data_IF_719465507051
#
_entry.id   IF_719465507051
#
_cell.length_a   1.000
_cell.length_b   1.000
_cell.length_c   1.000
_cell.angle_alpha   90.00
_cell.angle_beta   90.00
_cell.angle_gamma   90.00
#
_symmetry.space_group_name_H-M   'P 1'
#
loop_
_entity.id
_entity.type
_entity.pdbx_description
1 polymer ?
#
# COMPACT_ATOMS: atom_id res chain seq x y z
N UNK A 1 -36.79 -39.91 -7.91
CA UNK A 1 -35.75 -39.62 -7.41
C UNK A 1 -34.73 -38.16 -8.56
N UNK A 2 -35.48 -37.16 -7.13
CA UNK A 2 -34.88 -35.39 -8.10
C UNK A 2 -33.28 -35.40 -7.68
N UNK A 3 -32.74 -35.09 -9.21
CA UNK A 3 -31.13 -34.35 -8.67
C UNK A 3 -31.07 -33.15 -8.46
N UNK A 4 -30.99 -32.33 -7.38
CA UNK A 4 -30.81 -31.28 -6.81
C UNK A 4 -29.18 -30.98 -7.82
N UNK A 5 -29.21 -30.44 -8.63
CA UNK A 5 -27.80 -29.53 -8.95
C UNK A 5 -27.61 -28.09 -7.84
N UNK A 6 -26.35 -28.79 -7.38
CA UNK A 6 -25.66 -27.67 -6.34
C UNK A 6 -25.38 -25.86 -6.84
N UNK A 7 -25.77 -25.21 -6.79
CA UNK A 7 -25.57 -23.57 -7.26
C UNK A 7 -24.00 -23.02 -6.65
N UNK A 8 -23.20 -23.38 -7.42
CA UNK A 8 -22.07 -22.81 -7.82
C UNK A 8 -21.91 -21.29 -7.46
N UNK A 9 -21.46 -20.98 -6.02
CA UNK A 9 -21.08 -19.35 -5.94
C UNK A 9 -20.35 -18.46 -7.25
N UNK A 10 -21.15 -17.85 -7.74
CA UNK A 10 -20.06 -16.71 -8.03
C UNK A 10 -19.00 -15.80 -7.16
N UNK A 11 -17.89 -16.09 -7.39
CA UNK A 11 -17.04 -15.16 -7.00
C UNK A 11 -16.80 -13.53 -7.24
N UNK A 12 -17.48 -13.16 -6.78
CA UNK A 12 -17.76 -11.45 -7.17
C UNK A 12 -16.27 -10.96 -7.00
N UNK A 13 -15.52 -11.24 -8.37
CA UNK A 13 -14.09 -10.12 -8.51
C UNK A 13 -14.32 -8.85 -8.20
N UNK A 14 -13.45 -8.41 -7.35
CA UNK A 14 -13.55 -7.00 -6.83
C UNK A 14 -13.20 -6.02 -8.06
N UNK A 15 -14.03 -4.97 -8.33
CA UNK A 15 -14.48 -4.13 -9.13
C UNK A 15 -13.10 -3.74 -9.41
N UNK A 16 -12.22 -3.31 -10.65
CA UNK A 16 -11.30 -2.34 -10.85
C UNK A 16 -11.35 -1.19 -11.07
N UNK A 17 -10.71 -0.71 -9.56
CA UNK A 17 -10.77 1.05 -9.24
C UNK A 17 -9.95 1.97 -9.85
N UNK A 18 -10.85 3.34 -10.34
CA UNK A 18 -9.68 3.50 -11.33
C UNK A 18 -8.33 4.15 -10.69
N UNK A 19 -7.43 3.95 -11.40
CA UNK A 19 -5.78 4.33 -10.93
C UNK A 19 -5.30 5.66 -10.87
N UNK A 20 -6.37 6.81 -11.40
CA UNK A 20 -6.22 8.46 -11.24
C UNK A 20 -6.95 8.87 -9.94
N UNK A 21 -7.46 8.06 -9.25
CA UNK A 21 -8.55 8.33 -8.21
C UNK A 21 -7.32 8.59 -6.32
N UNK A 22 -7.09 9.49 -6.10
CA UNK A 22 -6.52 9.63 -5.01
C UNK A 22 -7.04 9.34 -3.89
N UNK A 23 -6.42 8.57 -2.56
CA UNK A 23 -7.13 9.26 -1.23
C UNK A 23 -8.09 10.35 -1.03
N UNK A 24 -8.88 10.42 -0.18
CA UNK A 24 -9.73 11.64 -0.51
C UNK A 24 -9.08 12.67 0.80
N UNK A 25 -8.20 12.00 1.85
CA UNK A 25 -7.37 13.05 2.58
C UNK A 25 -5.85 13.72 1.90
N UNK A 26 -5.69 13.82 0.95
CA UNK A 26 -4.37 13.67 0.34
C UNK A 26 -4.98 15.02 -0.43
N UNK A 27 -6.57 15.61 -0.58
CA UNK A 27 -6.67 16.54 -1.40
C UNK A 27 -7.70 17.48 -0.75
N UNK A 28 -7.94 17.16 0.92
CA UNK A 28 -8.12 18.13 1.61
C UNK A 28 -7.69 19.07 2.60
N UNK A 29 -6.86 19.54 2.03
CA UNK A 29 -5.69 20.59 2.27
C UNK A 29 -5.34 20.63 3.84
N UNK A 30 -5.51 19.66 4.56
CA UNK A 30 -4.85 18.95 6.42
C UNK A 30 -3.61 18.90 6.25
N UNK A 31 -2.85 18.33 7.01
CA UNK A 31 -1.63 17.88 7.40
C UNK A 31 -0.95 16.47 6.67
N UNK A 32 -0.57 16.13 6.20
CA UNK A 32 0.04 14.30 6.12
C UNK A 32 1.46 13.97 6.54
N UNK A 33 1.00 12.48 6.93
CA UNK A 33 2.32 12.05 7.42
C UNK A 33 3.19 12.15 6.49
N UNK A 34 4.56 12.03 7.12
CA UNK A 34 6.03 12.64 6.17
C UNK A 34 6.47 11.26 5.82
N UNK A 35 6.18 10.05 5.91
CA UNK A 35 6.66 8.33 5.28
C UNK A 35 5.12 8.03 5.30
N UNK A 36 5.07 6.86 4.79
CA UNK A 36 4.17 5.82 4.45
C UNK A 36 4.63 4.65 4.58
N UNK A 37 4.48 4.03 5.46
CA UNK A 37 5.19 2.39 5.44
C UNK A 37 4.02 1.13 4.85
N UNK A 38 4.06 0.31 4.21
CA UNK A 38 3.40 -0.95 4.14
C UNK A 38 3.94 -2.38 4.89
N UNK A 39 3.53 -2.83 5.43
CA UNK A 39 3.34 -4.45 5.07
C UNK A 39 3.45 -4.93 3.65
N UNK A 40 3.62 -6.26 3.18
CA UNK A 40 3.56 -6.68 2.33
C UNK A 40 2.56 -7.77 1.95
N UNK A 41 2.48 -8.86 2.88
CA UNK A 41 1.27 -10.03 2.38
C UNK A 41 0.03 -9.46 3.37
N UNK A 42 -1.06 -9.67 2.64
CA UNK A 42 -1.87 -9.53 3.21
C UNK A 42 -2.15 -7.91 3.46
N UNK A 43 -1.21 -6.99 2.54
CA UNK A 43 -1.64 -5.19 2.98
C UNK A 43 -1.11 -5.18 1.49
N UNK A 44 -0.10 -5.37 0.82
CA UNK A 44 0.36 -5.08 -0.62
C UNK A 44 -0.88 -5.67 -1.86
N UNK A 45 -1.11 -7.15 -1.17
CA UNK A 45 -1.16 -8.67 -2.02
C UNK A 45 -1.74 -9.45 -1.36
N UNK A 46 -2.75 -10.27 -2.12
CA UNK A 46 -4.09 -11.25 -1.01
C UNK A 46 -3.25 -12.40 -0.29
N UNK A 47 -1.69 -12.49 -0.41
CA UNK A 47 -1.01 -13.96 -0.33
C UNK A 47 -0.29 -13.65 0.37
N UNK A 48 0.58 -14.70 1.25
CA UNK A 48 2.01 -15.09 1.85
C UNK A 48 2.71 -15.31 1.01
N UNK A 49 4.04 -14.40 0.79
CA UNK A 49 5.14 -14.82 -0.74
C UNK A 49 5.75 -16.05 -0.08
N UNK A 50 6.02 -16.38 1.02
CA UNK A 50 6.40 -17.82 1.37
C UNK A 50 6.11 -19.01 1.62
N UNK A 51 4.90 -18.71 1.38
CA UNK A 51 3.71 -19.65 1.74
C UNK A 51 3.01 -20.53 0.39
N UNK A 52 2.72 -18.98 -0.11
CA UNK A 52 1.70 -19.66 -1.76
C UNK A 52 2.70 -19.30 -2.88
N UNK A 53 3.94 -18.96 -3.30
CA UNK A 53 4.63 -18.54 -3.87
C UNK A 53 5.57 -19.51 -4.55
N UNK A 54 6.09 -20.15 -5.51
CA UNK A 54 6.70 -21.03 -6.10
C UNK A 54 7.61 -20.60 -7.05
N UNK A 55 8.69 -19.87 -6.74
CA UNK A 55 10.22 -19.09 -7.63
C UNK A 55 10.10 -20.22 -8.89
N UNK A 56 11.36 -19.92 -9.69
CA UNK A 56 10.94 -18.44 -10.32
C UNK A 56 9.80 -17.74 -10.62
N UNK A 57 9.39 -16.79 -10.71
CA UNK A 57 7.99 -15.62 -11.01
C UNK A 57 8.77 -14.95 -12.10
N UNK A 58 7.56 -14.79 -13.18
CA UNK A 58 7.75 -14.37 -14.18
C UNK A 58 6.79 -12.86 -14.54
N UNK A 59 7.14 -12.27 -15.16
CA UNK A 59 5.70 -11.23 -15.22
C UNK A 59 5.05 -11.29 -16.53
N UNK A 60 3.96 -10.93 -16.22
CA UNK A 60 2.78 -11.03 -17.48
C UNK A 60 1.86 -9.65 -17.47
N UNK A 61 0.71 -10.18 -18.56
CA UNK A 61 -0.30 -8.77 -18.62
C UNK A 61 0.42 -7.66 -18.44
N UNK A 62 1.73 -7.14 -19.41
CA UNK A 62 2.47 -5.85 -19.34
C UNK A 62 2.61 -5.09 -17.42
N UNK A 63 3.36 -6.44 -16.81
CA UNK A 63 3.63 -6.31 -15.33
C UNK A 63 2.55 -5.92 -14.53
N UNK A 64 1.29 -5.70 -14.81
CA UNK A 64 0.36 -5.78 -13.56
C UNK A 64 0.06 -6.76 -12.86
N UNK A 65 0.44 -7.96 -12.98
CA UNK A 65 0.33 -9.51 -12.53
C UNK A 65 2.22 -10.17 -12.73
N UNK A 66 2.19 -11.18 -11.68
CA UNK A 66 3.03 -12.26 -12.15
C UNK A 66 3.08 -13.45 -12.04
N UNK A 67 3.46 -14.66 -12.59
CA UNK A 67 3.06 -15.70 -12.53
C UNK A 67 4.42 -16.76 -11.89
N UNK A 68 4.50 -17.70 -11.23
CA UNK A 68 5.44 -18.87 -10.50
C UNK A 68 5.58 -19.91 -11.70
N UNK A 69 6.32 -21.01 -10.93
CA UNK A 69 6.66 -21.51 -11.79
C UNK A 69 5.50 -22.71 -12.21
N UNK A 70 4.57 -22.74 -11.46
CA UNK A 70 3.34 -23.25 -11.62
C UNK A 70 2.06 -23.09 -12.93
N UNK A 71 2.44 -22.05 -12.83
CA UNK A 71 1.94 -20.55 -13.86
C UNK A 71 0.51 -20.42 -12.60
N UNK A 72 0.38 -19.94 -11.47
CA UNK A 72 -0.22 -19.45 -10.53
C UNK A 72 -0.40 -17.89 -10.70
N UNK A 73 -0.93 -17.53 -10.83
CA UNK A 73 -0.97 -15.69 -10.85
C UNK A 73 -1.21 -14.65 -9.33
N UNK A 74 -0.11 -14.20 -9.41
CA UNK A 74 -0.24 -13.16 -8.11
C UNK A 74 -0.14 -11.41 -8.72
N UNK A 75 -0.37 -10.43 -8.01
CA UNK A 75 -1.26 -9.05 -8.03
C UNK A 75 -1.14 -8.43 -6.78
N UNK A 76 -1.18 -7.22 -7.16
CA UNK A 76 -1.44 -6.38 -5.95
C UNK A 76 -2.79 -5.84 -5.58
N UNK A 77 -3.50 -6.06 -4.46
CA UNK A 77 -4.85 -5.47 -4.86
C UNK A 77 -5.32 -4.04 -5.70
N UNK A 78 -6.37 -4.26 -5.45
CA UNK A 78 -6.25 -3.03 -7.07
C UNK A 78 -5.97 -1.96 -6.95
N UNK A 79 -6.87 -1.41 -5.37
CA UNK A 79 -6.37 0.13 -5.04
C UNK A 79 -4.83 0.54 -5.09
N UNK A 80 -3.84 -0.53 -4.62
CA UNK A 80 -2.39 -0.09 -4.86
C UNK A 80 -1.67 0.76 -5.91
N UNK A 81 -2.11 0.54 -6.73
CA UNK A 81 -1.01 1.21 -7.90
C UNK A 81 -1.44 2.65 -7.50
N UNK A 82 -3.04 3.16 -7.36
CA UNK A 82 -3.09 4.46 -7.59
C UNK A 82 -3.10 5.30 -6.06
N UNK A 83 -2.91 4.55 -5.02
CA UNK A 83 -2.05 5.00 -3.59
C UNK A 83 -0.55 5.21 -3.81
N UNK A 84 0.05 4.17 -4.22
CA UNK A 84 1.61 4.67 -4.90
C UNK A 84 1.64 5.99 -5.30
N UNK A 85 0.72 6.07 -6.56
CA UNK A 85 1.27 6.85 -7.70
C UNK A 85 0.62 8.48 -7.11
N UNK A 86 -0.43 8.62 -6.05
CA UNK A 86 -0.67 9.31 -5.30
C UNK A 86 0.12 9.98 -4.21
N UNK A 87 0.97 9.14 -3.61
CA UNK A 87 2.00 9.35 -2.75
C UNK A 87 3.07 9.99 -3.73
N UNK A 88 3.24 9.49 -4.59
CA UNK A 88 4.60 10.17 -5.67
C UNK A 88 4.09 11.33 -6.47
N UNK A 89 2.78 11.29 -6.64
CA UNK A 89 2.74 12.75 -7.37
C UNK A 89 2.51 13.75 -6.01
N UNK A 90 2.44 13.49 -4.24
CA UNK A 90 2.77 14.73 -3.40
C UNK A 90 3.91 14.24 -2.83
N UNK A 91 4.91 14.07 -3.24
CA UNK A 91 6.48 13.89 -2.34
C UNK A 91 6.53 13.43 -1.93
N UNK A 92 5.23 12.42 -1.17
CA UNK A 92 5.38 11.17 0.03
C UNK A 92 6.18 9.99 -0.20
N UNK A 93 7.68 10.34 1.03
CA UNK A 93 8.33 9.12 0.87
C UNK A 93 7.34 7.73 1.31
N UNK A 94 7.49 6.43 0.65
CA UNK A 94 7.53 5.20 1.21
C UNK A 94 8.22 4.42 1.76
N UNK A 95 7.97 3.59 2.49
CA UNK A 95 8.33 2.88 3.20
C UNK A 95 8.08 1.37 3.17
N UNK A 96 8.88 -0.06 2.68
CA UNK A 96 8.39 -1.01 3.42
C UNK A 96 8.72 -1.76 4.36
N UNK A 97 8.06 -2.48 5.59
CA UNK A 97 8.68 -3.64 6.33
C UNK A 97 7.97 -4.68 6.41
N UNK A 98 8.26 -6.35 6.32
CA UNK A 98 7.75 -7.07 6.02
C UNK A 98 8.90 -8.33 7.10
N UNK A 99 8.14 -9.05 7.39
CA UNK A 99 8.66 -10.45 8.16
C UNK A 99 8.85 -11.54 7.18
N UNK A 100 8.84 -11.47 6.07
CA UNK A 100 8.98 -12.86 5.56
C UNK A 100 10.03 -13.45 5.62
N UNK A 101 9.91 -14.99 5.58
CA UNK A 101 10.81 -15.47 5.16
C UNK A 101 11.90 -16.35 4.30
N UNK A 102 11.16 -15.40 3.15
CA UNK A 102 11.72 -15.27 1.55
C UNK A 102 11.73 -13.98 1.14
N UNK A 103 12.89 -12.86 1.54
CA UNK A 103 12.96 -11.48 1.63
C UNK A 103 13.32 -11.67 -0.01
N UNK A 104 14.26 -11.99 -0.72
CA UNK A 104 14.73 -12.32 -1.61
C UNK A 104 13.48 -12.34 -2.72
N UNK A 105 12.81 -13.18 -2.75
CA UNK A 105 11.36 -13.53 -3.36
C UNK A 105 10.28 -12.62 -3.35
N UNK A 106 10.10 -11.97 -2.42
CA UNK A 106 9.68 -10.90 -2.09
C UNK A 106 9.76 -9.52 -3.10
N UNK A 107 10.97 -9.44 -3.10
CA UNK A 107 11.81 -8.48 -3.63
C UNK A 107 11.82 -8.66 -5.26
N UNK A 108 12.30 -10.14 -5.70
CA UNK A 108 11.47 -10.23 -7.20
C UNK A 108 10.41 -10.24 -7.76
N UNK A 109 9.17 -10.40 -6.72
CA UNK A 109 8.11 -10.20 -6.95
C UNK A 109 7.89 -8.82 -7.09
N UNK A 110 8.57 -7.55 -6.32
CA UNK A 110 7.99 -6.23 -6.30
C UNK A 110 9.08 -5.73 -7.62
N UNK A 111 9.96 -6.49 -8.32
CA UNK A 111 10.51 -6.11 -9.62
C UNK A 111 9.80 -6.68 -10.78
N UNK A 112 9.12 -7.47 -10.69
CA UNK A 112 8.29 -7.86 -11.53
C UNK A 112 7.02 -7.24 -11.52
N UNK A 113 6.09 -6.60 -10.51
CA UNK A 113 4.86 -6.05 -10.00
C UNK A 113 5.12 -5.00 -10.73
N UNK A 114 4.22 -4.22 -11.74
CA UNK A 114 4.75 -2.52 -11.74
C UNK A 114 3.18 -1.66 -11.82
N UNK A 115 3.70 -0.97 -11.53
CA UNK A 115 2.67 0.43 -10.58
C UNK A 115 2.74 1.07 -11.86
N UNK A 116 1.08 1.23 -12.19
CA UNK A 116 0.74 1.70 -14.22
C UNK A 116 -0.23 2.48 -13.83
N UNK A 117 0.06 3.92 -14.41
CA UNK A 117 -0.57 5.28 -13.99
C UNK A 117 -1.73 5.33 -14.38
N UNK A 118 -2.01 4.47 -16.01
CA UNK A 118 -3.16 4.51 -16.66
C UNK A 118 -3.63 3.86 -17.34
N UNK A 119 -4.48 2.49 -17.90
CA UNK A 119 -4.39 2.20 -18.62
C UNK A 119 -4.86 2.53 -20.18
N UNK A 120 -4.72 4.11 -20.07
CA UNK A 120 -5.19 4.79 -21.26
C UNK A 120 -4.05 4.73 -22.27
N UNK A 121 -4.39 4.75 -23.63
CA UNK A 121 -3.63 4.97 -25.00
C UNK A 121 -3.14 6.28 -24.97
N UNK A 122 -3.12 7.36 -24.46
CA UNK A 122 -2.70 8.57 -24.29
C UNK A 122 -1.18 9.06 -24.56
N UNK A 123 -0.07 8.73 -25.06
CA UNK A 123 1.20 9.01 -25.13
C UNK A 123 1.47 10.78 -24.62
N UNK A 124 0.71 11.09 -24.59
CA UNK A 124 0.92 12.67 -24.02
C UNK A 124 1.17 13.23 -22.64
N UNK A 125 0.44 12.44 -21.86
CA UNK A 125 1.02 12.24 -20.63
C UNK A 125 2.59 11.85 -20.08
N UNK A 126 3.47 12.85 -20.21
CA UNK A 126 4.85 12.59 -20.38
C UNK A 126 5.35 11.93 -19.23
N UNK A 127 4.24 12.31 -17.67
CA UNK A 127 4.94 11.77 -16.83
C UNK A 127 4.08 10.09 -16.05
N UNK A 128 3.62 9.06 -17.43
CA UNK A 128 2.89 8.39 -17.04
C UNK A 128 3.37 6.93 -17.70
N UNK A 129 4.58 7.18 -17.36
CA UNK A 129 5.42 5.59 -17.75
C UNK A 129 4.87 4.39 -16.55
N UNK A 130 4.98 3.08 -16.71
CA UNK A 130 4.77 2.10 -15.44
C UNK A 130 6.06 2.07 -14.96
N UNK A 131 6.28 1.83 -13.49
CA UNK A 131 7.92 1.90 -12.69
C UNK A 131 7.56 0.61 -11.89
N UNK A 132 8.71 0.11 -12.00
CA UNK A 132 8.90 -0.93 -10.71
C UNK A 132 8.16 -1.06 -9.61
N UNK A 133 7.21 -1.75 -8.83
CA UNK A 133 6.95 -1.42 -7.61
C UNK A 133 7.90 -1.20 -6.66
N UNK A 134 9.24 -1.77 -6.63
CA UNK A 134 10.42 -1.51 -5.99
C UNK A 134 11.07 -0.01 -5.76
N UNK A 135 10.58 0.11 -7.05
CA UNK A 135 11.27 1.08 -7.28
C UNK A 135 10.63 2.65 -6.63
N UNK A 136 9.67 2.35 -5.83
CA UNK A 136 8.31 3.11 -5.75
C UNK A 136 8.89 3.43 -4.07
N UNK A 137 9.64 2.56 -2.93
CA UNK A 137 9.76 2.82 -2.22
C UNK A 137 10.86 3.19 -1.70
N UNK A 138 11.52 3.96 -1.28
CA UNK A 138 13.06 4.40 -0.43
C UNK A 138 13.63 3.64 0.84
N UNK A 139 12.69 3.42 1.26
CA UNK A 139 13.24 2.40 2.64
C UNK A 139 12.63 1.08 3.00
N UNK A 140 13.57 -0.12 2.15
CA UNK A 140 12.97 -1.08 2.04
C UNK A 140 13.68 -2.24 2.85
N UNK A 141 12.86 -1.84 4.43
CA UNK A 141 13.62 -3.65 5.52
C UNK A 141 12.56 -4.87 4.73
N UNK A 142 12.88 -6.03 4.58
CA UNK A 142 12.31 -7.14 4.10
C UNK A 142 13.27 -7.84 4.59
N UNK A 143 12.33 -8.63 6.13
CA UNK A 143 13.49 -9.95 6.58
C UNK A 143 12.96 -10.12 8.22
N UNK A 144 13.17 -11.28 8.45
CA UNK A 144 12.41 -11.93 9.43
C UNK A 144 12.81 -11.16 10.80
N UNK A 145 12.36 -10.52 11.61
CA UNK A 145 12.43 -9.65 12.62
C UNK A 145 10.85 -9.12 13.33
N UNK A 146 11.10 -8.50 14.71
CA UNK A 146 10.02 -7.55 14.71
C UNK A 146 9.88 -6.35 13.97
N UNK A 147 8.67 -5.92 13.92
CA UNK A 147 8.95 -4.19 13.07
C UNK A 147 9.19 -3.39 13.85
N UNK A 148 9.22 -3.44 15.09
CA UNK A 148 9.98 -2.30 15.81
C UNK A 148 11.34 -2.15 15.13
N UNK A 149 12.45 -3.36 14.68
CA UNK A 149 13.95 -3.56 14.02
C UNK A 149 13.45 -2.90 12.85
N UNK A 150 12.25 -3.18 12.42
CA UNK A 150 12.33 -2.39 10.45
C UNK A 150 12.10 -0.85 11.09
N UNK A 151 11.87 -0.67 11.95
CA UNK A 151 11.42 1.12 11.99
C UNK A 151 12.62 1.62 12.29
N UNK A 152 13.20 0.82 13.47
CA UNK A 152 14.70 1.35 13.60
C UNK A 152 14.91 1.53 12.42
N UNK A 153 15.56 1.17 11.54
CA UNK A 153 16.25 1.01 10.11
C UNK A 153 15.26 2.00 9.26
N UNK A 154 14.18 2.46 9.15
CA UNK A 154 13.70 2.95 8.05
C UNK A 154 13.85 4.46 9.23
N UNK A 155 14.10 4.58 10.46
CA UNK A 155 14.04 5.90 11.10
C UNK A 155 15.50 6.23 10.58
N UNK A 156 16.37 5.41 11.04
CA UNK A 156 17.85 5.84 10.72
C UNK A 156 18.24 6.54 9.39
N UNK A 157 17.50 5.31 8.56
CA UNK A 157 17.89 5.75 7.04
C UNK A 157 16.86 6.90 6.39
N UNK A 158 15.64 6.90 6.82
CA UNK A 158 14.91 8.58 6.32
C UNK A 158 15.09 10.08 7.48
N UNK A 159 15.67 9.45 8.35
CA UNK A 159 15.86 10.48 9.41
C UNK A 159 14.29 11.71 9.86
N UNK A 160 13.22 11.11 9.90
CA UNK A 160 12.03 11.01 9.91
C UNK A 160 11.61 10.98 11.22
N UNK A 161 10.98 11.79 12.10
CA UNK A 161 10.59 10.75 13.42
C UNK A 161 9.34 9.67 13.65
N UNK A 162 9.42 9.04 14.36
CA UNK A 162 8.21 8.23 14.47
C UNK A 162 7.06 8.63 14.46
N UNK A 163 6.34 9.41 15.24
CA UNK A 163 4.78 10.39 15.02
C UNK A 163 4.98 11.22 13.98
N UNK A 164 5.73 11.24 13.19
CA UNK A 164 5.49 11.53 11.08
C UNK A 164 5.33 10.71 10.37
N UNK A 165 5.67 9.35 11.11
CA UNK A 165 5.19 8.11 10.21
C UNK A 165 3.69 7.59 10.36
N UNK A 166 3.25 6.77 9.09
CA UNK A 166 1.95 6.17 9.76
C UNK A 166 2.01 4.80 8.97
N UNK A 167 2.01 3.87 9.26
CA UNK A 167 2.29 2.38 9.21
C UNK A 167 0.86 1.75 8.89
N UNK A 168 0.91 0.86 7.28
CA UNK A 168 -0.34 -0.31 7.19
C UNK A 168 0.32 -1.37 7.50
N UNK A 169 -0.86 -2.20 8.01
CA UNK A 169 -0.29 -4.28 8.34
C UNK A 169 -1.53 -4.94 8.82
N UNK A 170 -1.68 -5.83 8.61
CA UNK A 170 -2.92 -6.65 8.78
C UNK A 170 -2.45 -7.54 9.81
N UNK A 171 -1.35 -7.49 10.50
CA UNK A 171 -1.82 -8.46 11.50
C UNK A 171 -1.55 -7.39 13.15
N UNK A 172 -2.30 -7.69 13.83
CA UNK A 172 -2.72 -6.81 14.90
C UNK A 172 -1.52 -6.66 15.92
N UNK A 173 -0.31 -7.73 16.10
CA UNK A 173 0.79 -7.95 16.90
C UNK A 173 1.70 -6.81 16.45
N UNK A 174 1.70 -6.49 15.58
CA UNK A 174 2.70 -5.63 14.93
C UNK A 174 2.32 -4.09 15.10
N UNK A 175 0.50 -3.89 16.17
CA UNK A 175 0.56 -2.72 16.69
C UNK A 175 2.14 -2.28 17.78
N UNK A 176 2.65 -3.31 17.99
CA UNK A 176 3.78 -2.37 19.13
C UNK A 176 4.77 -1.99 18.78
N UNK A 177 4.69 -1.17 17.18
CA UNK A 177 5.50 -0.15 16.16
C UNK A 177 4.89 1.62 17.57
N UNK A 178 3.57 1.24 17.56
CA UNK A 178 2.82 2.11 17.85
C UNK A 178 2.99 2.90 19.59
N UNK A 179 2.97 1.50 20.39
CA UNK A 179 2.93 1.36 21.53
C UNK A 179 4.59 2.14 22.18
N UNK A 180 5.34 1.37 21.04
CA UNK A 180 7.11 1.14 21.58
C UNK A 180 7.77 2.71 21.23
N UNK A 181 7.11 2.99 19.54
CA UNK A 181 7.98 3.77 18.76
C UNK A 181 7.47 5.05 18.47
N UNK A 182 6.03 5.00 19.09
CA UNK A 182 5.00 6.08 18.56
C UNK A 182 4.50 6.55 17.55
N UNK A 183 5.04 5.45 16.31
CA UNK A 183 4.30 5.32 15.13
C UNK A 183 2.78 5.17 15.16
N UNK A 184 2.34 5.96 14.12
CA UNK A 184 0.63 5.60 14.11
C UNK A 184 0.28 4.16 13.15
N UNK A 185 -0.05 3.57 13.97
CA UNK A 185 -0.49 1.87 13.35
C UNK A 185 -2.03 1.96 12.99
N UNK A 186 -2.17 1.37 11.39
CA UNK A 186 -3.25 1.15 10.55
C UNK A 186 -3.53 -0.05 10.72
N UNK A 187 -4.37 -0.74 11.05
CA UNK A 187 -5.07 -2.64 10.96
C UNK A 187 -5.92 -2.29 9.91
N UNK A 188 -4.98 -3.35 8.77
CA UNK A 188 -5.57 -3.47 7.25
C UNK A 188 -6.10 -4.85 7.11
N UNK A 189 -7.50 -4.98 7.12
CA UNK A 189 -8.19 -6.54 7.45
C UNK A 189 -7.72 -6.95 5.98
N UNK A 190 -8.61 -6.48 5.04
CA UNK A 190 -8.91 -7.31 3.27
C UNK A 190 -8.21 -6.35 2.74
N UNK A 191 -6.80 -6.34 2.99
CA UNK A 191 -6.16 -5.80 2.27
C UNK A 191 -6.17 -3.93 1.82
N UNK A 192 -5.14 -3.31 1.42
CA UNK A 192 -4.77 -1.99 1.06
C UNK A 192 -6.25 -1.36 0.08
N UNK A 193 -6.74 -0.56 0.67
CA UNK A 193 -7.90 0.40 -0.43
C UNK A 193 -7.34 2.05 0.05
N UNK A 194 -7.86 2.66 -0.71
CA UNK A 194 -7.68 3.90 -0.35
C UNK A 194 -9.01 4.44 0.71
N UNK A 195 -9.75 3.79 0.99
CA UNK A 195 -10.55 4.24 2.16
C UNK A 195 -10.06 3.60 3.45
N UNK A 196 -8.91 2.68 3.57
CA UNK A 196 -7.96 2.45 4.69
C UNK A 196 -6.31 3.55 4.50
N UNK A 197 -6.21 3.85 3.98
CA UNK A 197 -5.21 5.66 3.79
C UNK A 197 -6.13 6.59 4.12
N UNK A 198 -7.17 6.92 4.08
CA UNK A 198 -8.43 8.07 4.44
C UNK A 198 -8.02 7.61 6.04
N UNK A 199 -8.57 6.38 6.67
CA UNK A 199 -8.62 6.26 8.08
C UNK A 199 -7.42 6.55 8.84
N UNK A 200 -6.41 5.43 7.88
CA UNK A 200 -5.01 5.67 8.61
C UNK A 200 -4.49 7.26 8.99
N UNK A 201 -4.67 7.91 7.40
CA UNK A 201 -4.85 9.36 7.88
C UNK A 201 -4.98 9.78 8.91
N UNK A 202 -6.67 10.01 9.35
CA UNK A 202 -7.16 10.69 10.33
C UNK A 202 -7.11 9.83 11.42
N UNK A 203 -6.18 8.77 11.25
CA UNK A 203 -6.28 8.39 12.85
C UNK A 203 -4.69 9.07 13.68
N UNK A 204 -3.92 9.19 12.22
CA UNK A 204 -2.58 9.94 12.62
C UNK A 204 -2.91 11.72 12.77
N UNK A 205 -3.65 12.25 12.00
CA UNK A 205 -4.30 13.46 12.18
C UNK A 205 -4.73 13.63 14.10
N UNK A 206 -5.44 13.00 14.46
CA UNK A 206 -5.83 12.69 15.62
C UNK A 206 -4.78 12.89 16.93
N UNK A 207 -3.63 12.11 16.41
CA UNK A 207 -2.58 11.97 17.31
C UNK A 207 -1.93 13.45 17.48
N UNK A 208 -1.67 14.02 16.04
CA UNK A 208 -0.77 15.50 16.27
C UNK A 208 -1.98 16.18 16.64
N UNK A 209 -3.14 16.12 17.05
CA UNK A 209 -4.13 16.78 17.64
C UNK A 209 -5.11 17.80 16.32
N UNK A 210 -4.82 17.02 15.59
CA UNK A 210 -5.86 17.74 14.57
C UNK A 210 -7.24 17.34 14.48
N UNK A 211 -8.36 18.09 13.97
CA UNK A 211 -9.97 18.09 14.74
C UNK A 211 -10.81 18.11 13.49
N UNK A 212 -12.08 17.64 14.00
CA UNK A 212 -13.12 17.68 12.36
C UNK A 212 -13.58 19.59 12.46
N UNK A 213 -12.83 19.97 13.01
CA UNK A 213 -13.25 21.83 13.15
C UNK A 213 -11.75 22.26 12.13
N UNK A 214 -10.78 21.69 11.77
CA UNK A 214 -10.42 21.90 11.36
C UNK A 214 -10.29 21.59 9.81
N UNK A 215 -11.10 20.19 9.53
CA UNK A 215 -11.56 20.44 8.40
C UNK A 215 -12.54 20.89 7.76
N UNK A 216 -13.87 21.36 8.71
CA UNK A 216 -14.33 22.48 8.11
C UNK A 216 -14.23 23.70 7.64
N UNK A 217 -13.03 24.47 9.09
CA UNK A 217 -12.11 25.48 8.67
C UNK A 217 -11.61 24.97 7.22
N UNK A 218 -11.05 24.17 6.43
CA UNK A 218 -10.28 23.94 5.60
C UNK A 218 -11.25 23.88 4.40
N UNK A 219 -12.18 23.47 4.56
CA UNK A 219 -13.33 23.31 3.84
C UNK A 219 -13.91 25.05 3.07
N UNK A 220 -13.65 25.82 4.32
CA UNK A 220 -14.58 26.87 4.16
C UNK A 220 -13.66 27.86 3.45
N UNK A 221 -12.43 28.07 3.17
CA UNK A 221 -11.60 29.11 2.66
C UNK A 221 -11.83 28.71 1.19
N UNK A 222 -12.46 29.86 0.61
CA UNK A 222 -12.61 30.10 -1.34
C UNK A 222 -11.34 29.63 -1.26
N UNK A 223 -11.12 28.95 -2.46
CA UNK A 223 -9.81 28.96 -3.33
C UNK A 223 -9.64 30.55 -4.31
N UNK A 224 -9.26 31.43 -3.61
CA UNK A 224 -8.74 32.36 -3.93
C UNK A 224 -7.35 32.43 -5.11
N UNK A 225 -8.19 32.42 -6.43
CA UNK A 225 -6.80 32.07 -7.54
C UNK A 225 -6.24 33.95 -7.94
#
# INVERSE_FOLDING_TARGET
MAKTKGNSGTKVQPALEDPTVAPATFNDGLPLPKLLVFDLDYTLWPFWVDTHVSPPVKAKDNNSRCVDRWGESFAFYPAVSSILLACRSRSIPLGLASRTHAPDLARDMLKALYIIPSFSDNPAAANNRPVRALDCFQHVQIFPADKTQHFTRIQQESGIRYEDMLFFDDEARNRNVQTELGVTFCLVRDGMTREEVDRGVWDWRKRMGVTAADKEAAAGRPVID
#
